data_IF_740168729932
#
_entry.id   IF_740168729932
#
_cell.length_a   1.000
_cell.length_b   1.000
_cell.length_c   1.000
_cell.angle_alpha   90.00
_cell.angle_beta   90.00
_cell.angle_gamma   90.00
#
_symmetry.space_group_name_H-M   'P 1'
#
loop_
_entity.id
_entity.type
_entity.pdbx_description
1 polymer ?
#
# COMPACT_ATOMS: atom_id res chain seq x y z
N UNK A 1 12.44 -26.12 -4.05
CA UNK A 1 11.73 -27.36 -3.95
C UNK A 1 12.27 -28.82 -2.90
N UNK A 2 13.47 -29.81 -3.29
CA UNK A 2 14.15 -30.41 -2.58
C UNK A 2 14.94 -30.23 -1.10
N UNK A 3 15.27 -28.80 -1.08
CA UNK A 3 15.36 -27.76 0.41
C UNK A 3 14.38 -28.57 1.14
N UNK A 4 12.47 -28.43 0.81
CA UNK A 4 11.75 -28.44 2.10
C UNK A 4 11.51 -30.34 1.81
N UNK A 5 11.42 -30.46 0.48
CA UNK A 5 11.11 -32.10 -0.09
C UNK A 5 12.34 -33.05 0.94
N UNK A 6 13.29 -32.71 1.05
CA UNK A 6 14.27 -33.46 1.68
C UNK A 6 14.31 -33.39 3.34
N UNK A 7 12.99 -32.46 3.54
CA UNK A 7 13.28 -32.68 5.73
C UNK A 7 12.11 -33.14 5.75
N UNK A 8 11.34 -33.32 7.07
CA UNK A 8 10.27 -33.62 7.53
C UNK A 8 9.93 -31.91 8.04
N UNK A 9 8.52 -32.32 8.26
CA UNK A 9 7.33 -31.38 8.38
C UNK A 9 8.27 -30.55 9.70
N UNK A 10 8.61 -31.54 10.44
CA UNK A 10 8.81 -30.47 11.90
C UNK A 10 10.10 -30.37 11.74
N UNK A 11 10.86 -30.36 11.27
CA UNK A 11 12.07 -29.91 10.91
C UNK A 11 12.01 -29.64 10.18
N UNK A 12 11.48 -28.75 8.89
CA UNK A 12 11.57 -27.53 8.21
C UNK A 12 10.93 -26.55 8.97
N UNK A 13 9.68 -26.92 10.24
CA UNK A 13 9.12 -26.03 10.55
C UNK A 13 9.88 -25.10 11.37
N UNK A 14 10.87 -25.83 12.22
CA UNK A 14 11.81 -25.35 12.90
C UNK A 14 12.87 -24.10 12.62
N UNK A 15 13.01 -25.07 11.17
CA UNK A 15 14.22 -24.59 10.38
C UNK A 15 13.45 -23.05 10.00
N UNK A 16 12.47 -22.77 9.60
CA UNK A 16 11.31 -21.72 9.40
C UNK A 16 11.62 -20.72 10.43
N UNK A 17 11.12 -20.85 11.09
CA UNK A 17 11.37 -20.42 13.10
C UNK A 17 12.25 -19.46 13.22
N UNK A 18 13.44 -19.84 12.81
CA UNK A 18 15.00 -19.90 13.11
C UNK A 18 15.49 -19.18 11.51
N UNK A 19 14.53 -19.00 10.66
CA UNK A 19 14.97 -18.02 9.69
C UNK A 19 13.97 -16.49 10.04
N UNK A 20 12.91 -17.12 10.75
CA UNK A 20 12.42 -16.19 10.74
C UNK A 20 12.47 -14.73 12.13
N UNK A 21 13.02 -15.69 12.95
CA UNK A 21 13.91 -14.91 13.84
C UNK A 21 15.14 -14.27 13.63
N UNK A 22 15.64 -14.46 12.61
CA UNK A 22 17.18 -14.12 12.63
C UNK A 22 16.75 -12.62 11.11
N UNK A 23 15.72 -12.72 10.49
CA UNK A 23 15.40 -11.91 9.22
C UNK A 23 14.24 -10.31 10.23
N UNK A 24 14.01 -11.52 11.30
CA UNK A 24 13.05 -9.71 11.89
C UNK A 24 11.64 -10.53 11.35
N UNK A 25 11.30 -11.42 10.38
CA UNK A 25 9.53 -11.82 10.07
C UNK A 25 9.18 -12.52 11.26
N UNK A 26 7.60 -11.98 11.46
CA UNK A 26 6.64 -12.60 12.08
C UNK A 26 6.50 -14.36 11.88
N UNK A 27 6.65 -15.14 12.46
CA UNK A 27 6.07 -16.48 12.76
C UNK A 27 4.98 -16.91 12.83
N UNK A 28 4.39 -17.72 11.41
CA UNK A 28 3.18 -17.99 11.07
C UNK A 28 3.19 -18.75 11.36
N UNK A 29 2.50 -20.28 12.16
CA UNK A 29 2.25 -21.28 12.50
C UNK A 29 1.61 -22.25 11.57
N UNK A 30 0.70 -21.78 10.63
CA UNK A 30 0.23 -22.64 9.34
C UNK A 30 1.14 -22.00 8.06
N UNK A 31 1.62 -21.40 8.16
CA UNK A 31 2.98 -20.84 6.36
C UNK A 31 3.50 -22.36 6.80
N UNK A 32 4.43 -23.09 7.71
CA UNK A 32 5.25 -24.09 7.22
C UNK A 32 4.34 -25.82 6.61
N UNK A 33 3.52 -25.83 6.91
CA UNK A 33 2.76 -26.79 6.57
C UNK A 33 2.31 -26.44 5.31
N UNK A 34 1.57 -25.26 5.21
CA UNK A 34 1.46 -25.11 3.44
C UNK A 34 2.36 -24.86 2.52
N UNK A 35 3.52 -24.24 3.32
CA UNK A 35 4.69 -24.14 2.42
C UNK A 35 5.43 -25.60 1.53
N UNK A 36 5.15 -26.76 2.97
CA UNK A 36 5.27 -27.95 2.64
C UNK A 36 4.58 -28.85 1.83
N UNK A 37 3.38 -28.29 1.69
CA UNK A 37 2.47 -29.32 1.19
C UNK A 37 2.31 -28.43 -0.41
N UNK A 38 2.29 -27.76 -0.64
CA UNK A 38 2.86 -26.79 -2.08
C UNK A 38 4.14 -27.63 -2.43
N UNK A 39 5.36 -27.41 -1.96
CA UNK A 39 6.27 -27.98 -2.46
C UNK A 39 6.23 -29.51 -2.90
N UNK A 40 5.69 -30.33 -2.29
CA UNK A 40 5.21 -31.88 -2.70
C UNK A 40 4.07 -32.07 -3.71
N UNK A 41 3.33 -31.06 -3.90
CA UNK A 41 2.55 -30.74 -5.30
C UNK A 41 3.11 -30.39 -6.54
N UNK A 42 4.75 -29.41 -6.29
CA UNK A 42 4.67 -28.65 -7.52
C UNK A 42 6.01 -29.32 -8.46
N UNK A 43 5.24 -29.30 -9.90
CA UNK A 43 6.03 -29.61 -10.81
C UNK A 43 6.89 -28.49 -11.46
N UNK A 44 8.60 -29.14 -11.18
CA UNK A 44 9.44 -27.84 -11.84
C UNK A 44 9.93 -27.91 -13.18
N UNK A 45 9.26 -26.38 -13.09
CA UNK A 45 9.12 -26.48 -14.94
C UNK A 45 10.88 -26.11 -15.39
N UNK A 46 11.68 -25.53 -14.43
CA UNK A 46 13.02 -24.81 -14.34
C UNK A 46 13.41 -26.34 -14.08
N UNK A 47 15.22 -26.42 -14.75
CA UNK A 47 16.07 -27.25 -14.52
C UNK A 47 16.87 -26.79 -13.21
N UNK A 48 17.25 -27.07 -12.53
CA UNK A 48 18.00 -26.81 -10.91
C UNK A 48 19.56 -26.72 -11.57
N UNK A 49 19.72 -25.52 -13.06
CA UNK A 49 20.99 -25.34 -13.05
C UNK A 49 22.05 -24.22 -12.43
N UNK A 50 22.84 -24.06 -12.90
CA UNK A 50 23.57 -22.97 -11.61
C UNK A 50 23.69 -21.34 -12.34
N UNK A 51 23.37 -21.70 -13.46
CA UNK A 51 22.82 -20.22 -14.20
C UNK A 51 21.46 -19.65 -13.67
N UNK A 52 20.41 -20.51 -13.88
CA UNK A 52 18.74 -20.23 -13.15
C UNK A 52 19.18 -19.36 -11.86
N UNK A 53 20.12 -20.32 -11.08
CA UNK A 53 19.81 -20.15 -9.50
C UNK A 53 20.68 -18.66 -9.52
N UNK A 54 21.72 -17.93 -10.17
CA UNK A 54 22.12 -17.16 -9.75
C UNK A 54 21.34 -15.99 -10.63
N UNK A 55 20.70 -16.09 -11.70
CA UNK A 55 19.39 -15.29 -12.18
C UNK A 55 18.41 -15.03 -10.94
N UNK A 56 17.63 -15.93 -10.64
CA UNK A 56 17.00 -15.62 -9.71
C UNK A 56 17.45 -14.64 -8.37
N UNK A 57 18.59 -15.51 -7.82
CA UNK A 57 19.46 -14.64 -6.82
C UNK A 57 19.59 -13.27 -7.05
N UNK A 58 19.94 -12.61 -8.28
CA UNK A 58 20.09 -11.50 -8.63
C UNK A 58 18.84 -10.39 -8.59
N UNK A 59 17.58 -11.34 -9.41
CA UNK A 59 16.85 -10.40 -9.31
C UNK A 59 15.87 -10.23 -8.20
N UNK A 60 16.06 -10.96 -7.47
CA UNK A 60 16.19 -10.61 -6.01
C UNK A 60 16.74 -9.74 -5.05
N UNK A 61 17.79 -10.14 -5.43
CA UNK A 61 18.98 -8.55 -4.76
C UNK A 61 18.62 -7.77 -5.80
N UNK A 62 17.82 -7.35 -6.99
CA UNK A 62 17.73 -5.92 -7.05
C UNK A 62 15.89 -5.99 -6.96
N UNK A 63 15.28 -6.37 -6.66
CA UNK A 63 13.57 -5.72 -6.28
C UNK A 63 14.11 -5.30 -4.55
N UNK A 64 14.82 -6.37 -4.02
CA UNK A 64 15.37 -5.55 -2.68
C UNK A 64 16.37 -4.55 -2.62
N UNK A 65 17.19 -4.29 -3.63
CA UNK A 65 17.64 -3.11 -3.74
C UNK A 65 16.78 -2.19 -4.65
N UNK A 66 15.44 -1.91 -5.26
CA UNK A 66 14.71 -1.04 -5.42
C UNK A 66 13.95 -0.62 -4.07
N UNK A 67 13.36 -1.59 -3.60
CA UNK A 67 12.26 -1.64 -2.62
C UNK A 67 12.68 -0.65 -1.64
N UNK A 68 13.77 -0.58 -1.75
CA UNK A 68 15.08 -0.15 -0.14
C UNK A 68 15.24 1.21 -0.67
N UNK A 69 15.49 1.36 -1.91
CA UNK A 69 15.67 2.79 -2.96
C UNK A 69 13.85 3.48 -2.36
N UNK A 70 12.50 3.09 -2.62
CA UNK A 70 11.39 3.40 -3.09
C UNK A 70 11.27 4.01 -1.16
N UNK A 71 11.80 2.97 -0.29
CA UNK A 71 11.58 3.90 1.32
C UNK A 71 12.30 4.30 1.81
N UNK A 72 13.68 4.61 1.35
CA UNK A 72 14.23 6.38 1.79
C UNK A 72 14.03 7.03 1.01
N UNK A 73 12.82 7.22 -0.09
CA UNK A 73 12.49 8.18 -0.91
C UNK A 73 11.17 8.61 -0.50
N UNK A 74 10.39 7.71 0.56
CA UNK A 74 9.22 8.13 1.46
C UNK A 74 9.51 8.57 2.62
N UNK A 75 10.47 8.09 3.02
CA UNK A 75 11.16 8.83 4.58
C UNK A 75 11.49 10.19 3.85
N UNK A 76 12.29 10.79 2.97
CA UNK A 76 12.53 11.82 2.27
C UNK A 76 11.22 12.76 2.14
N UNK A 77 10.38 12.38 1.15
CA UNK A 77 8.88 12.33 0.95
C UNK A 77 8.45 13.00 2.44
N UNK A 78 8.98 12.04 3.58
CA UNK A 78 8.03 12.73 4.82
C UNK A 78 8.53 13.87 5.56
N UNK A 79 9.76 13.83 5.12
CA UNK A 79 10.69 15.14 5.70
C UNK A 79 10.76 16.18 5.49
N UNK A 80 10.71 16.42 3.74
CA UNK A 80 10.40 17.26 3.54
C UNK A 80 8.77 17.90 3.60
N UNK A 81 7.70 17.20 3.61
CA UNK A 81 6.56 17.91 3.90
C UNK A 81 6.18 18.16 4.92
N UNK A 82 7.15 17.40 6.17
CA UNK A 82 7.24 18.03 7.55
C UNK A 82 7.69 19.40 7.66
N UNK A 83 8.45 20.43 6.94
CA UNK A 83 8.32 21.53 7.01
C UNK A 83 7.79 23.01 6.73
N UNK A 84 6.15 22.06 5.90
CA UNK A 84 5.60 22.98 5.73
C UNK A 84 4.19 23.03 6.61
N UNK A 85 3.79 23.89 6.87
CA UNK A 85 2.74 24.14 8.28
C UNK A 85 1.52 23.73 7.84
N UNK A 86 1.06 23.40 6.44
CA UNK A 86 -0.12 22.40 6.38
C UNK A 86 0.16 21.11 7.06
N UNK A 87 1.71 20.54 7.25
CA UNK A 87 1.44 18.51 7.27
C UNK A 87 1.06 18.45 8.69
N UNK A 88 0.80 19.47 9.70
CA UNK A 88 0.13 18.85 11.10
C UNK A 88 -1.51 18.74 10.97
N UNK A 89 -1.77 19.76 10.10
CA UNK A 89 -3.62 19.33 9.36
C UNK A 89 -3.49 18.30 8.63
N UNK A 90 -2.61 17.95 7.77
CA UNK A 90 -2.68 16.88 6.67
C UNK A 90 -2.91 15.48 7.52
N UNK A 91 -1.47 15.48 8.51
CA UNK A 91 -1.47 14.22 9.61
C UNK A 91 -2.63 13.85 10.42
N UNK A 92 -3.53 15.46 10.65
CA UNK A 92 -4.44 15.17 11.46
C UNK A 92 -5.70 14.27 10.92
N UNK A 93 -5.86 14.10 9.45
CA UNK A 93 -6.89 13.56 8.77
C UNK A 93 -6.65 11.80 9.45
N UNK A 94 -8.18 11.63 9.72
CA UNK A 94 -8.01 10.43 9.88
C UNK A 94 -8.37 9.53 8.47
N UNK A 95 -7.14 8.48 8.27
CA UNK A 95 -6.73 7.18 7.65
C UNK A 95 -5.44 8.10 6.60
N UNK A 96 -5.18 9.21 7.14
CA UNK A 96 -3.50 9.98 6.70
C UNK A 96 -2.44 9.35 7.38
N UNK A 97 -1.44 8.96 6.88
CA UNK A 97 -0.33 8.48 7.42
C UNK A 97 0.85 8.93 6.82
N UNK A 98 2.31 8.97 7.46
CA UNK A 98 3.40 9.21 6.57
C UNK A 98 3.88 8.94 5.62
N UNK A 99 2.81 7.86 4.75
CA UNK A 99 3.18 7.84 2.99
C UNK A 99 2.10 8.31 2.64
N UNK A 100 1.06 8.52 2.87
CA UNK A 100 -0.16 9.35 2.33
C UNK A 100 -0.45 10.85 2.51
N UNK A 101 0.09 11.33 3.83
CA UNK A 101 0.17 12.97 3.71
C UNK A 101 1.23 13.32 2.98
N UNK A 102 2.28 13.21 2.63
CA UNK A 102 3.26 14.08 1.55
C UNK A 102 2.68 13.90 0.16
N UNK A 103 1.83 12.60 0.06
CA UNK A 103 1.67 12.51 -0.97
C UNK A 103 0.59 13.09 -1.56
N UNK A 104 -0.70 13.49 -0.70
CA UNK A 104 -1.99 14.27 -0.81
C UNK A 104 -0.76 15.80 -0.62
N UNK A 105 -0.50 16.09 -0.11
CA UNK A 105 0.74 17.61 0.29
C UNK A 105 1.16 17.63 -1.32
N UNK A 106 1.87 17.14 -2.00
CA UNK A 106 2.15 16.98 -3.47
C UNK A 106 1.41 17.17 -4.77
N UNK A 107 0.30 16.09 -4.42
CA UNK A 107 -0.75 16.67 -5.64
C UNK A 107 -1.36 17.95 -5.34
N UNK A 108 -1.62 17.89 -4.07
CA UNK A 108 -2.21 19.67 -3.81
C UNK A 108 -1.28 20.81 -4.23
N UNK A 109 -0.11 20.48 -3.76
CA UNK A 109 0.87 21.77 -3.68
C UNK A 109 0.56 22.73 -3.19
N UNK A 110 0.87 23.94 -3.96
CA UNK A 110 0.34 25.36 -3.26
C UNK A 110 -1.55 25.47 -2.81
N UNK A 111 -1.78 25.84 -1.88
CA UNK A 111 -2.90 25.88 -1.77
C UNK A 111 -3.45 27.26 -1.95
N UNK A 112 -2.61 28.37 -2.00
CA UNK A 112 -2.99 29.45 -2.12
C UNK A 112 -3.33 29.76 -3.68
N UNK A 113 -3.01 28.91 -4.18
CA UNK A 113 -3.64 28.56 -5.55
C UNK A 113 -5.32 28.35 -6.20
N UNK A 114 -6.43 28.47 -4.91
CA UNK A 114 -7.25 28.09 -4.56
C UNK A 114 -7.98 29.31 -4.08
N UNK A 115 -9.17 30.31 -4.93
CA UNK A 115 -9.75 31.00 -4.35
C UNK A 115 -10.86 30.61 -3.17
N UNK A 116 -11.25 29.75 -3.07
CA UNK A 116 -12.46 29.13 -2.31
C UNK A 116 -12.51 27.73 -1.91
N UNK A 117 -12.96 27.24 -1.32
CA UNK A 117 -12.43 25.82 -0.58
C UNK A 117 -13.32 24.66 -1.69
N UNK A 118 -14.25 25.33 -2.36
CA UNK A 118 -15.32 24.45 -3.66
C UNK A 118 -14.28 24.42 -4.81
N UNK A 119 -13.72 25.47 -5.07
CA UNK A 119 -12.28 25.19 -6.19
C UNK A 119 -11.50 23.82 -5.62
N UNK A 120 -10.39 24.21 -4.75
CA UNK A 120 -10.19 22.70 -4.51
C UNK A 120 -10.76 21.39 -4.54
N UNK A 121 -12.06 21.25 -4.32
CA UNK A 121 -12.60 20.16 -4.08
C UNK A 121 -13.09 19.88 -5.75
N UNK A 122 -13.40 20.81 -6.48
CA UNK A 122 -13.83 20.59 -8.24
C UNK A 122 -11.93 20.58 -8.62
N UNK A 123 -10.94 20.44 -8.23
CA UNK A 123 -9.36 20.37 -8.41
C UNK A 123 -9.42 19.10 -8.07
N UNK A 124 -9.61 18.92 -7.27
CA UNK A 124 -9.81 17.32 -6.16
C UNK A 124 -10.88 15.96 -7.37
N UNK A 125 -11.51 16.66 -7.75
CA UNK A 125 -12.63 15.75 -9.06
C UNK A 125 -13.72 15.23 -8.28
N UNK A 126 -13.97 15.76 -6.61
CA UNK A 126 -14.85 15.00 -6.13
C UNK A 126 -15.83 15.06 -5.74
N UNK A 127 -16.53 16.70 -7.06
CA UNK A 127 -17.61 17.08 -6.32
C UNK A 127 -18.93 16.67 -7.28
N UNK A 128 -20.03 16.43 -6.45
CA UNK A 128 -20.90 15.66 -7.30
C UNK A 128 -21.06 16.64 -8.23
N UNK A 129 -21.65 16.28 -9.99
CA UNK A 129 -21.91 16.55 -10.85
C UNK A 129 -23.64 17.65 -10.37
N UNK A 130 -24.27 18.52 -10.77
CA UNK A 130 -25.15 19.22 -10.86
C UNK A 130 -25.76 18.86 -11.92
N UNK A 131 -26.59 17.71 -11.81
CA UNK A 131 -28.23 18.02 -12.52
C UNK A 131 -29.12 17.86 -12.56
N UNK A 132 -29.64 19.41 -12.46
CA UNK A 132 -30.65 20.11 -12.35
C UNK A 132 -31.57 20.18 -13.75
N UNK A 133 -32.86 19.77 -14.29
CA UNK A 133 -33.12 19.96 -15.02
C UNK A 133 -34.40 20.86 -14.51
N UNK A 134 -35.12 21.73 -14.16
CA UNK A 134 -36.14 22.54 -14.03
C UNK A 134 -37.47 21.90 -12.53
N UNK A 135 -37.78 20.84 -13.52
CA UNK A 135 -38.68 19.94 -12.79
C UNK A 135 -38.23 18.46 -11.61
N UNK A 136 -36.13 18.36 -12.41
CA UNK A 136 -36.08 17.24 -11.58
C UNK A 136 -34.53 17.24 -10.99
N UNK A 137 -34.40 17.16 -9.45
CA UNK A 137 -32.89 16.98 -9.11
C UNK A 137 -32.81 16.08 -9.27
N UNK A 138 -31.65 14.73 -9.87
CA UNK A 138 -30.97 14.06 -9.17
C UNK A 138 -30.16 13.98 -8.55
N UNK A 139 -31.12 12.77 -7.24
CA UNK A 139 -30.25 12.01 -5.78
C UNK A 139 -28.88 12.11 -6.22
N UNK A 140 -28.38 11.87 -7.18
CA UNK A 140 -26.85 10.92 -7.63
C UNK A 140 -26.58 11.11 -9.03
N UNK A 141 -25.63 11.95 -8.89
CA UNK A 141 -24.60 12.08 -10.04
C UNK A 141 -23.50 12.05 -10.42
N UNK A 142 -22.88 11.59 -11.25
CA UNK A 142 -21.39 11.31 -11.39
C UNK A 142 -20.53 12.05 -10.87
N UNK A 143 -19.63 11.48 -10.36
CA UNK A 143 -18.72 12.43 -9.80
C UNK A 143 -17.76 13.33 -10.81
N UNK A 144 -17.60 14.56 -10.61
CA UNK A 144 -16.65 15.65 -11.67
C UNK A 144 -15.11 15.07 -12.10
N UNK A 145 -14.71 14.11 -13.12
CA UNK A 145 -13.60 13.71 -13.14
C UNK A 145 -12.41 14.57 -14.08
N UNK A 146 -12.96 15.62 -13.47
CA UNK A 146 -12.11 16.72 -14.18
C UNK A 146 -10.66 16.88 -13.23
N UNK A 147 -10.49 16.45 -12.15
CA UNK A 147 -9.12 16.44 -11.37
C UNK A 147 -8.26 15.57 -11.60
N UNK A 148 -7.11 15.37 -10.92
CA UNK A 148 -5.71 14.59 -11.21
C UNK A 148 -6.65 13.06 -10.67
N UNK A 149 -6.21 11.87 -11.50
CA UNK A 149 -6.84 10.58 -11.34
C UNK A 149 -6.22 10.27 -9.95
N UNK A 150 -4.73 10.73 -9.48
CA UNK A 150 -3.92 10.01 -8.57
C UNK A 150 -4.17 10.86 -7.07
N UNK A 151 -5.08 12.16 -6.88
CA UNK A 151 -5.66 12.45 -6.23
C UNK A 151 -6.67 12.03 -5.48
N UNK A 152 -7.25 11.72 -6.80
CA UNK A 152 -8.86 11.12 -6.51
C UNK A 152 -8.69 9.87 -5.60
N UNK A 153 -7.33 8.84 -6.07
CA UNK A 153 -7.23 7.79 -6.04
C UNK A 153 -6.47 7.46 -4.05
N UNK A 154 -5.60 9.19 -3.66
CA UNK A 154 -4.92 8.81 -2.50
C UNK A 154 -6.00 9.45 -1.77
N UNK A 155 -7.23 10.06 -2.33
CA UNK A 155 -8.31 10.54 -1.07
C UNK A 155 -9.27 8.93 -1.15
N UNK A 156 -9.42 8.30 -2.34
CA UNK A 156 -10.44 6.96 -1.88
C UNK A 156 -9.50 6.01 -0.94
N UNK A 157 -8.14 6.63 -0.82
CA UNK A 157 -7.29 5.12 0.28
C UNK A 157 -7.27 5.79 1.62
N UNK A 158 -7.53 6.59 1.23
CA UNK A 158 -7.25 7.53 2.77
C UNK A 158 -8.89 7.35 3.65
N UNK A 159 -9.73 7.61 3.03
CA UNK A 159 -11.22 7.22 3.09
C UNK A 159 -11.38 5.45 3.73
N UNK A 160 -10.67 4.94 2.65
CA UNK A 160 -10.45 3.55 2.36
C UNK A 160 -10.00 2.96 4.17
N UNK A 161 -9.04 3.18 4.22
CA UNK A 161 -8.11 2.79 5.37
C UNK A 161 -9.17 3.27 6.80
N UNK A 162 -9.89 4.71 6.53
CA UNK A 162 -10.10 5.26 7.57
C UNK A 162 -11.46 3.96 8.18
N UNK A 163 -12.00 3.11 6.92
CA UNK A 163 -13.32 2.46 7.53
C UNK A 163 -12.58 1.57 7.61
N UNK A 164 -11.52 0.80 7.31
CA UNK A 164 -11.08 -0.27 7.90
C UNK A 164 -10.70 0.00 9.23
N UNK A 165 -10.05 0.69 9.61
CA UNK A 165 -10.12 1.22 10.88
C UNK A 165 -11.23 0.99 12.27
N UNK A 166 -12.27 1.90 11.67
CA UNK A 166 -13.01 1.40 12.39
C UNK A 166 -14.05 0.63 12.64
N UNK A 167 -13.86 -0.39 11.46
CA UNK A 167 -14.44 -1.93 12.04
C UNK A 167 -13.91 -2.96 12.23
N UNK A 168 -12.43 -2.21 12.73
CA UNK A 168 -11.19 -3.28 13.69
C UNK A 168 -11.79 -2.63 15.09
N UNK A 169 -12.06 -1.60 15.10
CA UNK A 169 -12.11 -0.91 16.80
C UNK A 169 -13.93 -1.39 16.84
N UNK A 170 -14.37 -1.59 16.22
CA UNK A 170 -16.35 -2.07 16.76
C UNK A 170 -15.94 -3.51 17.01
N UNK A 171 -14.76 -4.56 16.58
CA UNK A 171 -14.93 -5.64 17.52
C UNK A 171 -14.01 -6.40 18.47
N UNK A 172 -13.76 -4.88 19.25
CA UNK A 172 -12.84 -5.06 20.41
C UNK A 172 -13.51 -4.45 21.83
N UNK A 173 -14.68 -4.65 21.53
CA UNK A 173 -15.48 -3.87 22.79
C UNK A 173 -16.84 -4.99 23.04
#
# INVERSE_FOLDING_TARGET
>A
MDCVRSLGLAAFTERYQKWCKRHGYNFQPEKPAQIYSFSKELISVFTKDPVTKFLVKQAVEQLNTVSFTVEQLRLEMNRLAAQLPEYQVVMAMKGVGPSLGPQLMAEICDLSRFSHREALTAFAGVDPGVNQSGTYEARSVRTSKRGSPQLRKTLFIAFWTRNVQKGSRTMST
#
